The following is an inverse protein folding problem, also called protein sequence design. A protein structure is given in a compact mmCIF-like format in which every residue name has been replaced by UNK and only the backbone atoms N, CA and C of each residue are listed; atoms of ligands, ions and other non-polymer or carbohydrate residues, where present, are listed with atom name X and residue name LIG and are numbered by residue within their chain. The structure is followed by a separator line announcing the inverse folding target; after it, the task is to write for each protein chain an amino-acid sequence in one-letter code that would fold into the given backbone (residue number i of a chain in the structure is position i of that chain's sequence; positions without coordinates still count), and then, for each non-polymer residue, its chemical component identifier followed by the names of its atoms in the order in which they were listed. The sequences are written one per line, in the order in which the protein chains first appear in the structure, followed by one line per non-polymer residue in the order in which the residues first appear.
data_IF_966188938686
#
_entry.id   IF_966188938686
#
_cell.length_a   1.000
_cell.length_b   1.000
_cell.length_c   1.000
_cell.angle_alpha   90.00
_cell.angle_beta   90.00
_cell.angle_gamma   90.00
#
_symmetry.space_group_name_H-M   'P 1'
#
loop_
_entity.id
_entity.type
_entity.pdbx_description
1 polymer ?
#
# COMPACT_ATOMS: atom_id res chain seq x y z
N UNK A 1 -16.33 42.66 20.24
CA UNK A 1 -15.12 42.10 19.30
C UNK A 1 -14.64 40.66 19.87
N UNK A 2 -14.86 39.85 18.56
CA UNK A 2 -14.34 38.26 18.29
C UNK A 2 -13.10 38.25 17.86
N UNK A 3 -12.16 38.16 18.73
CA UNK A 3 -10.83 37.60 18.09
C UNK A 3 -11.15 36.56 17.19
N UNK A 4 -10.78 36.25 15.52
CA UNK A 4 -10.61 35.39 14.88
C UNK A 4 -8.79 34.50 15.17
N UNK A 5 -9.28 33.66 15.70
CA UNK A 5 -8.21 32.71 15.91
C UNK A 5 -7.43 31.68 14.83
N UNK A 6 -6.85 32.68 13.97
CA UNK A 6 -6.41 32.03 12.74
C UNK A 6 -5.51 30.36 12.51
N UNK A 7 -5.85 29.60 13.60
CA UNK A 7 -5.25 28.38 13.44
C UNK A 7 -4.84 28.09 12.21
N UNK A 8 -3.38 28.29 11.79
CA UNK A 8 -2.19 27.79 10.57
C UNK A 8 -2.37 26.42 11.24
N UNK A 9 -3.38 25.39 10.05
CA UNK A 9 -3.20 24.15 10.05
C UNK A 9 -1.68 23.85 9.65
N UNK A 10 -0.89 23.33 10.93
CA UNK A 10 -0.05 22.51 10.89
C UNK A 10 0.40 21.16 9.95
N UNK A 11 -0.01 21.03 8.71
CA UNK A 11 -0.55 19.97 7.23
C UNK A 11 0.95 18.95 7.55
N UNK A 12 0.58 18.13 8.31
CA UNK A 12 1.69 16.70 8.56
C UNK A 12 2.06 16.13 7.15
N UNK A 13 3.58 15.85 6.86
CA UNK A 13 3.86 15.80 5.10
C UNK A 13 2.91 14.32 4.57
N UNK A 14 2.52 13.70 5.72
CA UNK A 14 1.79 12.31 5.09
C UNK A 14 0.46 12.42 5.04
N UNK A 15 -0.05 13.86 5.36
CA UNK A 15 -1.33 14.29 4.80
C UNK A 15 -1.31 14.80 3.20
N UNK A 16 -0.40 15.12 2.90
CA UNK A 16 0.20 15.82 1.31
C UNK A 16 -0.06 14.64 0.78
N UNK A 17 0.41 13.20 1.13
CA UNK A 17 0.79 11.85 0.09
C UNK A 17 -0.66 11.32 0.17
N UNK A 18 -1.47 11.25 -1.21
CA UNK A 18 -2.43 10.43 -1.29
C UNK A 18 -1.96 9.32 -0.93
N UNK A 19 -2.67 8.61 0.27
CA UNK A 19 -2.76 7.00 0.36
C UNK A 19 -3.02 5.89 -0.93
N UNK A 20 -4.00 6.34 -1.89
CA UNK A 20 -4.35 5.32 -3.03
C UNK A 20 -3.35 5.71 -3.90
N UNK A 21 -2.43 6.68 -4.40
CA UNK A 21 -1.63 6.92 -5.04
C UNK A 21 -0.43 6.44 -4.64
N UNK A 22 -0.01 5.94 -3.48
CA UNK A 22 1.16 4.89 -2.91
C UNK A 22 0.83 3.52 -3.00
N UNK A 23 -0.48 3.07 -3.22
CA UNK A 23 -0.29 1.91 -3.52
C UNK A 23 -0.53 1.41 -4.80
N UNK A 24 -0.88 2.03 -5.38
CA UNK A 24 -0.73 2.12 -7.28
C UNK A 24 0.79 2.01 -7.44
N UNK A 25 1.32 2.89 -7.01
CA UNK A 25 3.14 3.58 -7.20
C UNK A 25 3.69 2.11 -7.04
N UNK A 26 3.83 1.68 -5.65
CA UNK A 26 3.94 -0.23 -5.01
C UNK A 26 3.79 -0.78 -5.73
N UNK A 27 2.40 -1.19 -6.44
CA UNK A 27 1.82 -2.28 -7.23
C UNK A 27 2.75 -2.28 -8.56
N UNK A 28 3.03 -1.05 -9.07
CA UNK A 28 4.16 -0.97 -10.53
C UNK A 28 4.60 -1.32 -9.97
N UNK A 29 5.71 -0.85 -9.26
CA UNK A 29 7.50 -1.05 -8.96
C UNK A 29 7.41 -2.40 -8.33
N UNK A 30 6.49 -3.44 -7.85
CA UNK A 30 6.11 -4.95 -7.04
C UNK A 30 5.95 -5.42 -8.54
N UNK A 31 5.17 -5.53 -8.99
CA UNK A 31 4.64 -6.13 -10.43
C UNK A 31 5.09 -5.53 -11.95
N UNK A 32 6.01 -4.92 -12.37
CA UNK A 32 6.08 -3.95 -13.33
C UNK A 32 5.43 -4.95 -14.91
N UNK A 33 5.62 -6.32 -14.62
CA UNK A 33 5.19 -7.34 -15.71
C UNK A 33 3.54 -7.45 -15.48
N UNK A 34 2.65 -7.10 -14.62
CA UNK A 34 1.26 -8.15 -13.76
C UNK A 34 1.48 -8.60 -12.58
N UNK A 35 0.64 -8.71 -12.24
CA UNK A 35 0.34 -9.67 -11.02
C UNK A 35 0.38 -10.95 -11.16
N UNK A 36 1.76 -11.43 -10.47
CA UNK A 36 2.18 -13.01 -10.02
C UNK A 36 2.24 -13.36 -8.61
N UNK A 37 1.94 -14.81 -8.39
CA UNK A 37 2.00 -15.23 -7.09
C UNK A 37 3.20 -15.70 -6.82
N UNK A 38 3.31 -14.66 -5.82
CA UNK A 38 4.98 -14.92 -4.71
C UNK A 38 5.29 -16.22 -4.54
N UNK A 39 4.43 -17.60 -4.51
CA UNK A 39 4.72 -18.70 -3.89
C UNK A 39 5.28 -19.43 -5.24
N UNK A 40 4.71 -19.61 -6.67
CA UNK A 40 4.45 -20.45 -7.28
C UNK A 40 4.71 -19.42 -9.30
N UNK A 41 5.07 -18.24 -8.83
CA UNK A 41 5.38 -17.77 -10.11
C UNK A 41 4.12 -17.39 -10.73
N UNK A 42 2.99 -18.19 -10.87
CA UNK A 42 1.39 -18.50 -11.95
C UNK A 42 1.20 -16.57 -12.04
N UNK A 43 0.88 -16.24 -12.76
CA UNK A 43 0.03 -14.90 -13.61
C UNK A 43 -1.45 -15.27 -13.09
N UNK A 44 -1.71 -16.63 -13.15
CA UNK A 44 -3.43 -17.02 -12.85
C UNK A 44 -3.67 -16.27 -11.28
N UNK A 45 -4.28 -14.77 -11.53
CA UNK A 45 -4.24 -14.26 -9.96
C UNK A 45 -5.74 -13.93 -10.06
N UNK A 46 -6.52 -13.97 -9.05
CA UNK A 46 -7.90 -13.24 -8.80
C UNK A 46 -7.87 -12.67 -8.11
N UNK A 47 -7.95 -11.07 -8.54
CA UNK A 47 -9.19 -10.06 -7.31
C UNK A 47 -9.56 -10.75 -6.01
N UNK A 48 -9.73 -10.89 -4.79
CA UNK A 48 -10.12 -11.32 -3.56
C UNK A 48 -10.42 -10.58 -2.91
N UNK A 49 -10.75 -8.97 -3.11
CA UNK A 49 -11.39 -8.13 -2.57
C UNK A 49 -10.18 -7.31 -1.90
N UNK A 50 -10.53 -6.94 -0.48
CA UNK A 50 -9.70 -6.18 -0.02
C UNK A 50 -9.82 -6.52 1.66
N UNK A 51 -8.20 -5.70 2.04
CA UNK A 51 -7.95 -6.58 3.75
C UNK A 51 -8.88 -5.53 4.05
N UNK A 52 -9.53 -5.86 4.99
CA UNK A 52 -10.45 -5.44 6.25
C UNK A 52 -10.25 -4.20 7.17
N UNK A 53 -8.51 -4.11 7.58
CA UNK A 53 -8.10 -3.16 8.44
C UNK A 53 -7.40 -2.07 7.39
N UNK A 54 -7.03 -2.20 5.99
CA UNK A 54 -6.68 -1.52 5.57
C UNK A 54 -7.24 -1.57 3.48
N UNK A 55 -8.50 -0.68 3.07
CA UNK A 55 -9.50 -0.74 2.07
C UNK A 55 -8.76 -0.65 0.78
N UNK A 56 -7.84 0.03 0.83
CA UNK A 56 -6.62 0.33 -0.11
C UNK A 56 -5.69 -0.86 -0.67
N UNK A 57 -5.09 -1.78 0.52
CA UNK A 57 -4.86 -2.99 0.19
C UNK A 57 -5.19 -4.19 -0.17
N UNK A 58 -4.99 -4.31 -1.40
CA UNK A 58 -5.76 -5.44 -2.05
C UNK A 58 -5.12 -7.05 -1.73
N UNK A 59 -6.62 -7.65 -1.88
CA UNK A 59 -5.80 -9.27 -1.50
C UNK A 59 -6.26 -9.91 -2.75
N UNK A 60 -5.37 -11.14 -3.08
CA UNK A 60 -5.28 -11.87 -4.08
C UNK A 60 -5.40 -13.29 -3.72
N UNK A 61 -5.67 -13.85 -4.76
CA UNK A 61 -5.73 -15.84 -4.51
C UNK A 61 -5.47 -16.18 -6.08
N UNK A 62 -4.37 -16.91 -5.59
CA UNK A 62 -3.85 -17.64 -7.30
C UNK A 62 -5.13 -18.68 -6.74
N UNK A 63 -5.21 -19.02 -8.22
CA UNK A 63 -5.78 -20.32 -9.28
C UNK A 63 -5.14 -21.11 -8.96
N UNK A 64 -3.86 -20.95 -9.44
CA UNK A 64 -2.97 -22.66 -9.42
C UNK A 64 -2.60 -23.05 -8.41
N UNK A 65 -2.07 -22.20 -6.92
CA UNK A 65 -1.82 -23.09 -5.85
C UNK A 65 -2.23 -22.86 -5.00
N UNK A 66 -3.80 -22.15 -4.77
CA UNK A 66 -4.73 -21.81 -4.05
C UNK A 66 -4.00 -20.65 -2.82
N UNK A 67 -2.85 -19.96 -3.28
CA UNK A 67 -2.70 -19.67 -2.14
C UNK A 67 -3.35 -18.24 -1.98
N UNK A 68 -3.05 -17.40 -0.79
CA UNK A 68 -3.62 -15.86 -0.70
C UNK A 68 -2.58 -15.02 -0.53
N UNK A 69 -2.47 -13.83 -0.71
CA UNK A 69 -1.72 -13.01 -1.06
C UNK A 69 -1.86 -11.20 -1.13
N UNK A 70 -1.31 -10.72 -0.49
CA UNK A 70 -2.14 -9.02 -0.96
C UNK A 70 -0.59 -8.02 -1.14
N UNK A 71 -0.31 -7.15 -1.71
CA UNK A 71 0.21 -6.09 -2.01
C UNK A 71 1.61 -6.48 -0.93
N UNK A 72 1.54 -6.36 0.09
CA UNK A 72 2.67 -6.29 1.06
C UNK A 72 3.39 -7.75 1.03
N UNK A 73 2.39 -9.12 0.41
CA UNK A 73 2.85 -10.36 0.85
C UNK A 73 4.32 -10.27 -0.17
N UNK A 74 5.63 -11.11 0.97
CA UNK A 74 7.02 -11.30 0.74
C UNK A 74 7.50 -9.61 0.51
N UNK A 75 7.01 -9.14 0.96
CA UNK A 75 8.01 -7.66 1.55
C UNK A 75 8.11 -7.44 2.84
N UNK A 76 9.49 -6.39 3.39
CA UNK A 76 9.21 -5.95 4.44
C UNK A 76 8.04 -5.33 5.19
N UNK A 77 7.31 -4.78 4.65
CA UNK A 77 5.88 -4.18 4.83
C UNK A 77 4.97 -5.25 5.31
N UNK A 78 5.30 -6.43 5.03
CA UNK A 78 4.05 -7.48 5.69
C UNK A 78 4.45 -7.12 7.03
N UNK A 79 5.40 -7.70 7.52
CA UNK A 79 5.60 -7.56 8.74
C UNK A 79 5.22 -6.38 9.57
N UNK A 80 5.33 -5.27 9.52
CA UNK A 80 5.05 -3.91 10.03
C UNK A 80 3.73 -3.19 9.99
N UNK A 81 3.01 -2.97 11.09
CA UNK A 81 1.82 -2.57 10.63
C UNK A 81 1.71 -0.98 10.41
N UNK A 82 2.21 -0.68 9.77
CA UNK A 82 2.59 0.64 9.92
C UNK A 82 1.87 1.42 8.03
N UNK A 83 1.07 2.24 8.39
CA UNK A 83 0.63 2.94 6.76
C UNK A 83 1.61 2.92 6.18
N UNK A 84 0.98 2.84 4.97
CA UNK A 84 1.64 2.88 3.67
C UNK A 84 2.36 4.26 3.02
N UNK A 85 2.11 5.47 3.38
CA UNK A 85 2.52 6.66 3.55
C UNK A 85 4.16 6.92 4.11
N UNK A 86 4.18 6.49 5.43
CA UNK A 86 5.40 6.46 6.13
C UNK A 86 6.47 5.56 5.54
N UNK A 87 6.19 4.49 4.95
CA UNK A 87 7.41 3.63 4.49
C UNK A 87 7.53 4.16 2.64
N UNK A 88 6.89 5.67 2.31
CA UNK A 88 6.87 6.05 0.66
C UNK A 88 7.94 7.53 1.65
N UNK A 89 7.87 7.61 2.46
CA UNK A 89 8.74 8.75 2.85
C UNK A 89 10.05 8.36 3.70
N UNK A 90 9.93 6.96 4.47
CA UNK A 90 10.80 6.27 4.54
C UNK A 90 11.66 5.90 3.57
N UNK A 91 11.42 5.59 2.57
CA UNK A 91 11.96 5.16 1.10
C UNK A 91 13.17 6.40 0.72
N UNK A 92 12.06 7.47 0.50
CA UNK A 92 12.37 8.53 -0.14
C UNK A 92 13.68 9.56 0.61
N UNK A 93 12.82 9.33 1.90
CA UNK A 93 14.10 10.09 2.98
C UNK A 93 15.52 9.24 3.51
N UNK A 94 15.80 8.62 3.01
CA UNK A 94 16.68 7.30 3.61
C UNK A 94 17.68 7.85 2.60
N UNK A 95 17.62 8.44 1.67
CA UNK A 95 18.47 8.49 0.52
C UNK A 95 18.85 9.81 0.60
#
# INVERSE_FOLDING_TARGET
MTTKSSTNPEIGILELIDPAKCYEFFREKKWPCGICCPKCTSNRVKKNGHKRNAPLCRNYKCNNCGCRFNDFTGTILARKHHPIRVWIVMLYCSR
#
